data_IF_422634527825
#
_entry.id   IF_422634527825
#
_cell.length_a   1.000
_cell.length_b   1.000
_cell.length_c   1.000
_cell.angle_alpha   90.00
_cell.angle_beta   90.00
_cell.angle_gamma   90.00
#
_symmetry.space_group_name_H-M   'P 1'
#
loop_
_entity.id
_entity.type
_entity.pdbx_description
1 polymer ?
#
# COMPACT_ATOMS: atom_id res chain seq x y z
N UNK A 1 -44.18 -61.64 94.99
CA UNK A 1 -44.97 -60.30 94.32
C UNK A 1 -44.01 -59.51 93.81
N UNK A 2 -44.50 -59.48 92.16
CA UNK A 2 -43.73 -58.53 91.38
C UNK A 2 -44.41 -57.50 90.95
N UNK A 3 -44.33 -56.18 90.87
CA UNK A 3 -44.83 -55.14 90.43
C UNK A 3 -44.28 -55.17 88.89
N UNK A 4 -45.60 -54.81 88.21
CA UNK A 4 -45.66 -55.06 86.67
C UNK A 4 -44.88 -53.39 86.08
N UNK A 5 -44.18 -53.78 85.02
CA UNK A 5 -43.66 -52.22 84.32
C UNK A 5 -44.80 -52.23 83.53
N UNK A 6 -45.65 -51.02 83.34
CA UNK A 6 -46.51 -50.70 82.71
C UNK A 6 -46.61 -49.39 81.40
N UNK A 7 -46.53 -49.09 80.48
CA UNK A 7 -46.96 -48.04 79.80
C UNK A 7 -45.98 -47.26 79.43
N UNK A 8 -45.29 -47.31 78.85
CA UNK A 8 -44.14 -46.46 77.62
C UNK A 8 -43.58 -46.97 76.14
N UNK A 9 -43.69 -46.78 75.44
CA UNK A 9 -44.15 -46.02 74.34
C UNK A 9 -44.52 -46.71 73.29
N UNK A 10 -46.10 -46.01 72.64
CA UNK A 10 -46.56 -46.59 71.28
C UNK A 10 -46.32 -45.47 70.17
N UNK A 11 -45.18 -44.87 70.32
CA UNK A 11 -45.25 -43.77 69.19
C UNK A 11 -44.36 -44.32 67.92
N UNK A 12 -45.46 -43.94 66.75
CA UNK A 12 -45.01 -44.09 65.21
C UNK A 12 -43.63 -43.71 65.70
N UNK A 13 -42.70 -44.34 64.89
CA UNK A 13 -41.80 -43.83 63.77
C UNK A 13 -41.46 -42.33 63.63
N UNK A 14 -40.68 -41.75 63.95
CA UNK A 14 -40.85 -40.17 63.18
C UNK A 14 -40.31 -40.18 61.62
N UNK A 15 -41.08 -39.95 60.14
CA UNK A 15 -40.03 -40.35 59.65
C UNK A 15 -39.82 -39.09 59.31
N UNK A 16 -38.00 -39.41 59.36
CA UNK A 16 -37.30 -38.37 58.62
C UNK A 16 -37.11 -38.40 57.19
N UNK A 17 -37.73 -36.87 56.96
CA UNK A 17 -37.45 -36.97 55.29
C UNK A 17 -35.99 -36.86 54.46
N UNK A 18 -36.57 -37.98 53.40
CA UNK A 18 -34.84 -37.74 52.60
C UNK A 18 -34.15 -36.95 52.78
N UNK A 19 -32.68 -37.07 52.63
CA UNK A 19 -31.76 -35.95 52.46
C UNK A 19 -31.76 -35.25 51.08
N UNK A 20 -32.18 -34.11 50.59
CA UNK A 20 -32.20 -34.12 48.95
C UNK A 20 -30.62 -34.30 48.63
N UNK A 21 -30.50 -35.29 47.38
CA UNK A 21 -29.64 -35.68 46.70
C UNK A 21 -28.59 -34.58 46.03
N UNK A 22 -27.46 -34.35 46.68
CA UNK A 22 -26.29 -33.50 45.67
C UNK A 22 -26.73 -33.66 44.19
N UNK A 23 -26.45 -32.62 43.92
CA UNK A 23 -26.41 -32.37 41.66
C UNK A 23 -24.95 -33.02 42.09
N UNK A 24 -24.91 -34.09 41.23
CA UNK A 24 -24.07 -34.92 40.53
C UNK A 24 -23.00 -33.41 39.78
N UNK A 25 -21.73 -33.60 40.57
CA UNK A 25 -20.40 -32.52 39.95
C UNK A 25 -20.75 -32.94 38.57
N UNK A 26 -21.05 -32.26 37.11
CA UNK A 26 -20.98 -32.13 36.05
C UNK A 26 -19.55 -31.52 35.83
N UNK A 27 -18.47 -32.94 35.83
CA UNK A 27 -16.83 -32.69 35.22
C UNK A 27 -16.89 -32.33 33.99
N UNK A 28 -17.59 -30.56 33.91
CA UNK A 28 -16.57 -30.08 32.37
C UNK A 28 -15.00 -30.55 31.90
N UNK A 29 -15.04 -31.05 30.97
CA UNK A 29 -13.65 -31.43 30.48
C UNK A 29 -13.47 -29.80 30.09
N UNK A 30 -11.71 -30.07 30.05
CA UNK A 30 -11.75 -28.70 30.08
C UNK A 30 -11.64 -28.66 28.57
N UNK A 31 -12.24 -27.84 27.98
CA UNK A 31 -12.06 -27.98 26.15
C UNK A 31 -10.87 -27.58 25.60
N UNK A 32 -10.83 -28.47 24.37
CA UNK A 32 -9.56 -28.43 23.45
C UNK A 32 -9.56 -27.19 23.08
N UNK A 33 -8.34 -26.55 23.00
CA UNK A 33 -7.97 -25.21 22.45
C UNK A 33 -8.06 -25.58 21.14
N UNK A 34 -8.66 -24.88 20.20
CA UNK A 34 -8.61 -25.08 19.12
C UNK A 34 -7.68 -24.38 18.04
N UNK A 35 -6.34 -24.80 18.04
CA UNK A 35 -4.85 -24.63 18.03
C UNK A 35 -4.69 -24.45 16.73
N UNK A 36 -5.63 -24.46 15.68
CA UNK A 36 -5.33 -24.73 14.29
C UNK A 36 -5.34 -23.57 13.39
N UNK A 37 -6.12 -22.72 13.41
CA UNK A 37 -6.49 -21.71 12.33
C UNK A 37 -5.60 -20.30 12.31
N UNK A 38 -4.98 -19.92 13.72
CA UNK A 38 -4.55 -18.82 13.68
C UNK A 38 -3.00 -19.25 13.48
N UNK A 39 -2.08 -19.58 13.47
CA UNK A 39 -0.85 -20.34 12.65
C UNK A 39 -0.64 -19.81 11.53
N UNK A 40 -1.66 -20.19 10.39
CA UNK A 40 -1.41 -20.31 8.78
C UNK A 40 -1.64 -18.75 8.67
N UNK A 41 -2.87 -17.97 9.49
CA UNK A 41 -3.36 -16.51 9.20
C UNK A 41 -2.08 -15.99 9.58
N UNK A 42 -1.53 -16.52 10.48
CA UNK A 42 0.09 -14.83 11.17
C UNK A 42 1.03 -15.23 9.95
N UNK A 43 1.13 -16.35 9.67
CA UNK A 43 2.56 -16.89 8.46
C UNK A 43 2.13 -15.82 6.98
N UNK A 44 1.22 -16.03 6.78
CA UNK A 44 0.59 -15.47 5.64
C UNK A 44 0.92 -13.84 5.66
N UNK A 45 0.46 -13.65 7.14
CA UNK A 45 0.73 -11.99 7.18
C UNK A 45 1.97 -11.83 7.08
N UNK A 46 2.81 -12.34 7.65
CA UNK A 46 4.19 -12.24 8.01
C UNK A 46 4.63 -12.31 6.52
N UNK A 47 4.46 -13.27 5.88
CA UNK A 47 4.72 -13.11 4.33
C UNK A 47 4.64 -12.05 3.73
N UNK A 48 3.11 -11.58 4.01
CA UNK A 48 2.72 -10.68 2.87
C UNK A 48 3.60 -9.32 3.46
N UNK A 49 3.50 -8.89 5.10
CA UNK A 49 3.96 -7.55 5.39
C UNK A 49 5.80 -7.81 4.38
N UNK A 50 6.74 -8.95 5.06
CA UNK A 50 7.41 -9.23 5.02
C UNK A 50 8.06 -8.94 3.31
N UNK A 51 7.16 -8.97 2.51
CA UNK A 51 7.39 -8.92 1.14
C UNK A 51 7.44 -7.62 0.29
N UNK A 52 6.23 -6.84 1.45
CA UNK A 52 6.28 -5.46 0.98
C UNK A 52 7.06 -4.07 1.52
N UNK A 53 8.20 -5.10 2.76
CA UNK A 53 9.32 -4.43 3.28
C UNK A 53 10.16 -4.37 1.98
N UNK A 54 10.53 -5.22 1.36
CA UNK A 54 11.41 -5.87 0.35
C UNK A 54 11.28 -5.33 -0.93
N UNK A 55 10.15 -5.27 -1.66
CA UNK A 55 9.47 -4.83 -2.39
C UNK A 55 10.07 -3.26 -2.41
N UNK A 56 9.61 -2.45 -1.49
CA UNK A 56 9.61 -1.05 -0.91
C UNK A 56 11.39 -0.93 -0.85
N UNK A 57 11.97 -1.85 -0.15
CA UNK A 57 13.43 -1.42 -0.19
C UNK A 57 14.24 -1.62 -1.58
N UNK A 58 13.47 -2.49 -2.70
CA UNK A 58 14.51 -2.69 -4.17
C UNK A 58 13.83 -1.62 -4.67
N UNK A 59 12.39 -0.89 -4.47
CA UNK A 59 12.33 0.18 -4.88
C UNK A 59 13.55 1.46 -4.53
N UNK A 60 13.27 1.90 -3.27
CA UNK A 60 14.40 2.68 -2.93
C UNK A 60 15.85 2.65 -3.37
N UNK A 61 16.51 1.11 -3.40
CA UNK A 61 17.66 0.79 -3.83
C UNK A 61 17.52 1.76 -5.11
N UNK A 62 16.81 0.87 -6.19
CA UNK A 62 16.29 1.46 -7.43
C UNK A 62 16.57 2.76 -7.60
N UNK A 63 16.11 3.87 -6.49
CA UNK A 63 15.86 5.04 -7.07
C UNK A 63 17.04 5.43 -6.70
N UNK A 64 17.22 5.21 -5.63
CA UNK A 64 19.16 5.71 -5.35
C UNK A 64 20.43 5.11 -5.55
N UNK A 65 20.40 4.45 -6.82
CA UNK A 65 21.25 3.21 -7.60
C UNK A 65 20.78 4.55 -9.24
N UNK A 66 19.75 4.91 -9.59
CA UNK A 66 19.10 5.56 -10.52
C UNK A 66 18.97 4.82 -11.61
N UNK A 67 18.33 4.12 -11.47
CA UNK A 67 17.82 2.83 -12.01
C UNK A 67 16.49 3.35 -12.24
N UNK A 68 15.58 3.78 -11.79
CA UNK A 68 14.21 4.47 -11.72
C UNK A 68 14.16 6.09 -11.37
N UNK A 69 12.93 6.62 -11.68
CA UNK A 69 12.83 8.11 -10.85
C UNK A 69 11.27 7.84 -10.97
N UNK A 70 10.83 8.51 -9.92
CA UNK A 70 8.75 8.61 -9.92
C UNK A 70 8.47 10.24 -10.28
N UNK A 71 7.74 10.48 -11.12
CA UNK A 71 7.30 12.00 -11.05
C UNK A 71 5.60 11.90 -11.18
N UNK A 72 4.93 13.10 -10.44
CA UNK A 72 3.63 13.09 -10.27
C UNK A 72 3.04 13.89 -11.57
N UNK A 73 2.37 13.47 -11.89
CA UNK A 73 1.85 14.17 -13.00
C UNK A 73 0.94 15.46 -12.73
N UNK A 74 1.38 17.25 -13.15
CA UNK A 74 0.62 17.99 -12.23
C UNK A 74 -0.83 18.65 -13.30
N UNK A 75 -0.25 18.57 -14.70
CA UNK A 75 -1.00 19.33 -16.11
C UNK A 75 -1.34 18.26 -16.66
N UNK A 76 -2.52 18.58 -17.78
CA UNK A 76 -3.37 17.98 -18.33
C UNK A 76 -2.89 17.76 -20.16
N UNK A 77 -1.76 17.85 -20.03
CA UNK A 77 -0.78 18.38 -21.77
C UNK A 77 -0.26 16.80 -21.87
N UNK A 78 -0.18 15.84 -21.11
CA UNK A 78 0.02 14.33 -21.98
C UNK A 78 -1.66 13.62 -21.56
N UNK A 79 -2.39 13.92 -21.61
CA UNK A 79 -3.94 13.34 -21.79
C UNK A 79 -4.25 13.05 -23.28
N UNK A 80 -4.66 11.52 -23.42
CA UNK A 80 -5.38 10.80 -22.20
C UNK A 80 -4.23 9.75 -21.80
N UNK A 81 -2.40 9.72 -22.39
CA UNK A 81 -1.51 8.67 -21.94
C UNK A 81 -1.22 9.15 -20.75
N UNK A 82 -0.44 10.15 -20.24
CA UNK A 82 -0.93 10.60 -18.80
C UNK A 82 -1.63 11.66 -18.17
N UNK A 83 -2.26 11.30 -16.90
CA UNK A 83 -3.38 12.09 -16.17
C UNK A 83 -3.10 12.79 -15.21
N UNK A 84 -3.48 14.08 -15.13
CA UNK A 84 -2.90 14.44 -13.50
C UNK A 84 -3.15 13.77 -12.74
N UNK A 85 -2.17 13.48 -11.43
CA UNK A 85 -2.93 12.81 -10.62
C UNK A 85 -2.01 10.94 -10.62
N UNK A 86 -1.48 10.91 -12.03
CA UNK A 86 -0.76 9.50 -11.90
C UNK A 86 0.89 9.87 -11.44
N UNK A 87 1.97 8.60 -11.28
CA UNK A 87 2.81 9.10 -11.36
C UNK A 87 3.35 8.11 -12.49
N UNK A 88 4.30 8.74 -13.04
CA UNK A 88 5.17 8.55 -13.93
C UNK A 88 6.12 7.58 -13.53
N UNK A 89 6.19 6.34 -14.39
CA UNK A 89 7.74 5.66 -13.79
C UNK A 89 8.62 5.92 -15.02
N UNK A 90 9.57 6.44 -14.33
CA UNK A 90 11.37 6.62 -15.68
C UNK A 90 12.32 5.97 -15.44
N UNK A 91 12.54 5.52 -16.57
CA UNK A 91 13.82 4.37 -16.77
C UNK A 91 15.01 5.29 -17.05
N UNK A 92 16.39 5.09 -16.74
CA UNK A 92 17.43 5.93 -18.10
C UNK A 92 17.47 4.88 -19.09
N UNK A 93 17.32 5.69 -20.09
CA UNK A 93 17.47 4.77 -21.72
C UNK A 93 18.91 5.92 -22.39
N UNK A 94 19.79 4.93 -23.05
CA UNK A 94 20.86 5.77 -23.60
C UNK A 94 19.77 6.81 -24.86
N UNK A 95 21.00 7.91 -25.00
CA UNK A 95 20.48 8.85 -26.27
C UNK A 95 20.73 7.87 -27.20
N UNK A 96 21.19 7.31 -27.44
CA UNK A 96 21.62 6.94 -28.95
C UNK A 96 20.15 5.78 -29.05
N UNK A 97 19.53 5.35 -28.24
CA UNK A 97 18.53 4.48 -28.57
C UNK A 97 17.07 5.35 -28.10
N UNK A 98 17.33 6.41 -28.32
CA UNK A 98 15.54 7.63 -28.12
C UNK A 98 15.28 7.58 -29.58
N UNK A 99 13.87 7.14 -29.43
CA UNK A 99 13.59 7.00 -30.60
C UNK A 99 11.82 8.14 -30.65
N UNK A 100 11.81 8.37 -31.89
CA UNK A 100 10.06 9.13 -32.05
C UNK A 100 9.23 8.46 -31.58
N UNK A 101 8.58 9.51 -30.68
CA UNK A 101 7.26 8.45 -30.46
C UNK A 101 6.99 8.51 -28.61
N UNK A 102 8.50 8.25 -28.05
CA UNK A 102 8.69 7.95 -26.81
C UNK A 102 8.26 9.08 -25.80
N UNK A 103 8.07 8.85 -24.99
CA UNK A 103 7.98 9.94 -23.48
C UNK A 103 8.53 10.37 -23.09
N UNK A 104 9.87 11.33 -22.84
CA UNK A 104 10.43 11.83 -21.96
C UNK A 104 10.36 13.01 -21.14
N UNK A 105 11.13 12.73 -20.01
CA UNK A 105 11.13 13.99 -19.20
C UNK A 105 12.45 14.56 -19.00
N UNK A 106 12.12 15.67 -19.04
CA UNK A 106 13.51 16.80 -19.69
C UNK A 106 12.92 18.43 -18.88
N UNK A 107 14.38 19.35 -19.30
CA UNK A 107 13.54 20.35 -18.45
C UNK A 107 13.97 21.75 -20.30
N UNK A 108 12.67 22.06 -19.83
CA UNK A 108 12.84 23.13 -21.00
C UNK A 108 13.77 23.92 -21.23
N UNK A 109 14.73 24.38 -22.72
CA UNK A 109 15.57 25.52 -22.20
C UNK A 109 15.44 26.94 -21.63
N UNK A 110 16.18 26.90 -20.95
CA UNK A 110 15.51 28.71 -19.79
C UNK A 110 15.00 27.94 -18.51
N UNK A 111 14.55 27.22 -18.37
CA UNK A 111 13.65 26.56 -17.42
C UNK A 111 14.37 25.15 -16.48
N UNK A 112 15.28 25.27 -16.16
CA UNK A 112 16.57 24.25 -15.27
C UNK A 112 15.80 23.60 -14.14
N UNK A 113 14.69 24.48 -13.50
CA UNK A 113 13.69 24.10 -11.94
C UNK A 113 12.21 23.23 -12.62
N UNK A 114 11.98 23.04 -13.94
CA UNK A 114 10.54 22.82 -14.64
C UNK A 114 11.17 21.33 -15.30
N UNK A 115 10.38 20.23 -14.63
CA UNK A 115 10.45 18.93 -15.46
C UNK A 115 9.19 18.51 -16.01
N UNK A 116 9.55 18.56 -17.35
CA UNK A 116 8.43 18.45 -18.44
C UNK A 116 8.38 17.19 -18.68
N UNK A 117 6.83 16.24 -18.81
CA UNK A 117 7.11 15.18 -19.85
C UNK A 117 6.33 15.13 -21.07
N UNK A 118 6.79 15.08 -22.22
CA UNK A 118 5.91 15.07 -23.32
C UNK A 118 6.71 14.35 -24.77
N UNK A 119 5.90 14.06 -24.92
CA UNK A 119 6.17 12.60 -26.77
C UNK A 119 7.37 13.26 -27.54
N UNK A 120 8.18 12.39 -28.02
CA UNK A 120 9.28 12.91 -28.98
C UNK A 120 8.74 12.96 -30.27
N UNK A 121 8.56 14.39 -30.55
CA UNK A 121 7.98 14.17 -31.89
C UNK A 121 9.26 14.07 -33.27
N UNK A 122 10.31 14.86 -33.01
CA UNK A 122 11.42 14.73 -34.10
C UNK A 122 12.66 14.65 -32.94
N UNK A 123 13.43 14.07 -33.83
CA UNK A 123 15.01 13.81 -33.44
C UNK A 123 15.95 14.25 -34.54
N UNK A 124 17.11 15.20 -34.15
CA UNK A 124 18.17 15.41 -34.83
C UNK A 124 19.07 15.41 -34.45
N UNK A 125 19.91 14.47 -34.88
CA UNK A 125 21.21 13.64 -34.06
C UNK A 125 22.40 14.55 -34.79
N UNK A 126 23.17 15.40 -33.82
CA UNK A 126 24.21 16.29 -33.87
C UNK A 126 25.70 15.52 -33.23
N UNK A 127 26.27 15.92 -33.60
CA UNK A 127 28.18 15.59 -33.60
C UNK A 127 27.63 15.40 -31.71
N UNK A 128 27.44 15.98 -31.43
CA UNK A 128 27.55 16.51 -29.36
C UNK A 128 26.20 16.22 -28.72
N UNK A 129 26.16 15.48 -28.98
CA UNK A 129 24.28 14.38 -28.97
C UNK A 129 22.89 14.58 -29.26
N UNK A 130 21.86 15.30 -28.86
CA UNK A 130 20.94 15.24 -29.73
C UNK A 130 20.00 16.48 -29.62
N UNK A 131 18.94 16.64 -30.60
CA UNK A 131 18.45 18.26 -30.34
C UNK A 131 16.98 17.03 -31.02
N UNK A 132 15.93 17.79 -29.88
CA UNK A 132 14.25 16.89 -29.99
C UNK A 132 13.51 18.15 -29.80
N UNK A 133 12.84 17.44 -30.84
CA UNK A 133 11.39 18.59 -30.77
C UNK A 133 10.57 17.59 -29.90
N UNK A 134 9.70 18.24 -29.12
CA UNK A 134 8.63 17.42 -28.39
C UNK A 134 7.08 18.14 -28.15
N UNK A 135 6.18 17.06 -27.52
CA UNK A 135 4.84 17.85 -28.27
C UNK A 135 3.79 17.12 -27.23
N UNK A 136 3.03 17.34 -26.07
CA UNK A 136 2.12 17.11 -25.36
C UNK A 136 0.60 16.23 -26.00
N UNK A 137 1.00 15.42 -25.94
CA UNK A 137 -0.51 14.31 -26.58
C UNK A 137 -1.35 15.17 -26.70
N UNK A 138 -2.30 15.85 -25.42
CA UNK A 138 -2.91 16.91 -25.33
C UNK A 138 -3.10 18.31 -26.77
N UNK A 139 -1.91 18.26 -26.64
CA UNK A 139 -1.86 19.66 -27.41
C UNK A 139 -1.80 19.70 -28.69
N UNK A 140 -1.89 20.82 -29.11
CA UNK A 140 -2.58 21.32 -30.43
C UNK A 140 -1.05 21.03 -31.90
N UNK A 141 0.06 21.74 -30.90
CA UNK A 141 1.13 22.24 -31.86
C UNK A 141 2.27 21.26 -31.42
N UNK A 142 3.49 21.69 -31.84
CA UNK A 142 4.42 21.12 -30.90
C UNK A 142 4.49 21.84 -30.57
N UNK A 143 6.24 21.86 -29.11
CA UNK A 143 7.26 22.95 -28.56
C UNK A 143 7.44 23.76 -29.43
N UNK A 144 7.59 24.69 -28.96
CA UNK A 144 8.39 25.85 -29.84
C UNK A 144 9.57 26.00 -29.42
N UNK A 145 10.22 25.05 -28.69
CA UNK A 145 11.47 25.19 -28.36
C UNK A 145 11.99 24.26 -28.87
N UNK A 146 13.29 24.11 -29.16
CA UNK A 146 14.28 22.79 -29.43
C UNK A 146 15.11 22.22 -28.22
N UNK A 147 14.85 21.30 -27.35
CA UNK A 147 15.43 20.73 -26.45
C UNK A 147 17.10 20.03 -27.14
N UNK A 148 18.25 20.65 -26.85
CA UNK A 148 19.14 19.95 -26.21
C UNK A 148 19.56 19.21 -25.29
N UNK A 149 19.81 17.35 -25.99
CA UNK A 149 20.42 16.70 -24.67
C UNK A 149 22.18 16.35 -25.24
N UNK A 150 22.60 16.76 -24.45
CA UNK A 150 24.24 16.52 -24.37
C UNK A 150 24.41 15.35 -23.69
N UNK A 151 23.41 14.68 -22.42
CA UNK A 151 23.59 13.90 -21.57
C UNK A 151 24.00 12.33 -22.40
N UNK A 152 24.66 11.69 -21.98
CA UNK A 152 24.54 9.96 -22.33
C UNK A 152 23.08 9.17 -22.28
N UNK A 153 22.12 9.85 -21.41
CA UNK A 153 21.43 9.04 -21.34
C UNK A 153 19.80 9.71 -20.82
N UNK A 154 19.02 9.74 -21.05
CA UNK A 154 17.45 10.24 -21.16
C UNK A 154 16.89 9.40 -19.87
N UNK A 155 15.72 10.26 -19.41
CA UNK A 155 14.72 9.51 -18.54
C UNK A 155 13.54 9.18 -19.68
N UNK A 156 13.10 8.23 -20.05
CA UNK A 156 12.03 7.62 -20.57
C UNK A 156 11.09 7.05 -19.63
N UNK A 157 9.66 7.73 -19.81
CA UNK A 157 8.24 6.78 -19.36
C UNK A 157 8.32 5.50 -19.95
N UNK A 158 8.57 4.83 -18.94
CA UNK A 158 8.47 3.14 -19.14
C UNK A 158 6.99 2.30 -18.30
N UNK A 159 6.36 3.29 -17.43
CA UNK A 159 4.90 2.92 -17.05
C UNK A 159 4.34 4.51 -16.23
N UNK A 160 3.29 3.88 -16.09
CA UNK A 160 2.13 5.06 -15.25
C UNK A 160 1.44 4.32 -13.91
N UNK A 161 1.58 4.35 -12.52
CA UNK A 161 0.81 4.10 -11.71
C UNK A 161 -0.39 5.35 -11.64
N UNK A 162 -1.59 4.79 -11.78
CA UNK A 162 -2.76 5.90 -12.23
C UNK A 162 -3.48 6.50 -10.46
N UNK A 163 -3.49 7.67 -10.76
CA UNK A 163 -3.92 8.12 -8.82
C UNK A 163 -3.57 7.97 -8.13
N UNK A 164 -1.77 7.49 -7.94
CA UNK A 164 -1.45 7.36 -7.03
C UNK A 164 -0.73 8.81 -6.43
N UNK A 165 -0.44 9.68 -7.53
CA UNK A 165 0.03 10.82 -6.96
C UNK A 165 -0.74 11.54 -5.65
N UNK A 166 -2.09 11.42 -5.78
CA UNK A 166 -3.55 11.79 -4.90
C UNK A 166 -2.71 11.24 -3.49
N UNK A 167 -2.42 10.20 -3.36
CA UNK A 167 -1.94 9.13 -2.39
C UNK A 167 -0.69 10.00 -1.55
N UNK A 168 0.14 10.29 -2.16
CA UNK A 168 1.36 11.46 -1.73
C UNK A 168 0.48 12.47 -1.21
N UNK A 169 0.06 13.28 -2.04
CA UNK A 169 -0.49 14.67 -1.57
C UNK A 169 -1.25 14.32 -0.16
N UNK A 170 -2.04 13.80 -0.42
CA UNK A 170 -2.60 13.14 1.35
C UNK A 170 -2.25 12.90 2.18
N UNK A 171 -0.73 12.25 2.03
CA UNK A 171 -0.02 12.04 3.34
C UNK A 171 0.63 13.35 3.95
N UNK A 172 1.19 14.32 2.73
CA UNK A 172 1.84 15.36 3.38
C UNK A 172 0.78 16.64 4.09
N UNK A 173 -0.19 16.35 3.86
CA UNK A 173 -1.47 17.21 4.83
C UNK A 173 -1.79 16.72 6.16
N UNK A 174 -0.33 17.45 6.96
CA UNK A 174 -0.51 16.87 8.29
C UNK A 174 -2.25 17.01 9.00
N UNK A 175 -3.00 17.95 8.92
CA UNK A 175 -4.70 17.94 9.10
C UNK A 175 -5.27 16.51 9.10
N UNK A 176 -5.05 15.71 8.08
CA UNK A 176 -5.88 14.44 7.84
C UNK A 176 -4.80 13.53 8.81
N UNK A 177 -3.71 13.90 9.30
CA UNK A 177 -3.42 13.01 10.18
C UNK A 177 -3.90 12.92 12.02
N UNK A 178 -4.45 13.84 12.06
CA UNK A 178 -5.68 14.38 13.40
C UNK A 178 -6.88 13.82 13.29
N UNK A 179 -7.28 13.44 12.53
CA UNK A 179 -8.82 13.48 12.03
C UNK A 179 -8.89 11.60 12.20
N UNK A 180 -7.76 11.28 12.38
CA UNK A 180 -7.81 9.59 12.38
C UNK A 180 -7.48 9.39 13.93
N UNK A 181 -6.57 10.16 14.58
CA UNK A 181 -6.25 10.12 16.25
C UNK A 181 -6.91 10.86 17.03
N UNK A 182 -8.01 11.28 16.66
CA UNK A 182 -8.79 12.09 18.04
C UNK A 182 -10.20 11.33 17.86
N UNK A 183 -10.35 10.69 19.13
CA UNK A 183 -11.59 9.88 19.64
C UNK A 183 -12.56 10.90 19.72
N UNK A 184 -14.00 11.15 19.14
CA UNK A 184 -14.67 11.75 19.05
C UNK A 184 -15.18 11.11 20.84
N UNK A 185 -14.67 11.84 21.71
CA UNK A 185 -14.97 11.84 23.19
C UNK A 185 -15.58 13.32 23.61
#
# INVERSE_FOLDING_TARGET
MRPEASAYADAPPLRIPAEPSRPARVRTEPGRPVRGRTSLARTLTSIVLGSVVVITLVVIAGMVLGVWRFTVISTGSMRPTLNPGDVAVLTSESTADLKQGQIVAFHPPGEPQLTVLHRVFSIQRVSNGLIIQTKGDANNTTDQWHARIVAKTVWREAAKAPKVGYLAVWSHQRAVRLIVLVPLD
#
